data_IF_994394854725
#
_entry.id   IF_994394854725
#
_cell.length_a   1.000
_cell.length_b   1.000
_cell.length_c   1.000
_cell.angle_alpha   90.00
_cell.angle_beta   90.00
_cell.angle_gamma   90.00
#
_symmetry.space_group_name_H-M   'P 1'
#
loop_
_entity.id
_entity.type
_entity.pdbx_description
1 polymer ?
#
# COMPACT_ATOMS: atom_id res chain seq x y z
N UNK A 1 -22.60 0.36 5.95
CA UNK A 1 -22.15 1.63 6.19
C UNK A 1 -21.57 2.29 5.18
N UNK A 2 -20.44 3.28 4.79
CA UNK A 2 -19.55 2.70 3.39
C UNK A 2 -18.01 2.82 4.59
N UNK A 3 -17.35 1.37 4.19
CA UNK A 3 -16.27 1.10 4.55
C UNK A 3 -14.99 1.11 3.24
N UNK A 4 -14.22 2.00 3.87
CA UNK A 4 -12.43 2.14 3.21
C UNK A 4 -11.76 0.43 3.78
N UNK A 5 -11.25 -0.14 2.99
CA UNK A 5 -10.44 -1.30 3.30
C UNK A 5 -9.28 -0.65 2.51
N UNK A 6 -8.01 -0.84 3.26
CA UNK A 6 -6.39 -1.03 2.96
C UNK A 6 -5.79 -2.56 3.50
N UNK A 7 -5.71 -2.95 2.25
CA UNK A 7 -5.11 -4.70 2.35
C UNK A 7 -4.11 -5.08 1.01
N UNK A 8 -4.12 -6.27 1.41
CA UNK A 8 -3.37 -7.08 0.38
C UNK A 8 -3.99 -8.10 -0.88
N UNK A 9 -4.12 -8.27 -2.17
CA UNK A 9 -4.44 -9.17 -2.95
C UNK A 9 -3.25 -10.61 -2.14
N UNK A 10 -4.16 -11.42 -1.67
CA UNK A 10 -3.22 -12.64 -1.41
C UNK A 10 -2.70 -13.63 -2.21
N UNK A 11 -1.26 -13.26 -2.43
CA UNK A 11 -0.73 -14.74 -3.44
C UNK A 11 0.82 -15.09 -2.90
N UNK A 12 0.87 -16.20 -3.56
CA UNK A 12 1.88 -17.35 -2.49
C UNK A 12 3.05 -16.97 -3.73
N UNK A 13 4.29 -16.18 -2.76
CA UNK A 13 6.07 -16.32 -3.01
C UNK A 13 6.17 -17.38 -4.02
N UNK A 14 7.10 -17.69 -5.09
CA UNK A 14 7.01 -18.37 -5.73
C UNK A 14 7.77 -20.04 -5.46
N UNK A 15 8.46 -19.51 -4.58
CA UNK A 15 8.96 -20.49 -3.47
C UNK A 15 9.20 -20.66 -1.87
N UNK A 16 8.26 -20.04 -1.74
CA UNK A 16 7.63 -20.06 0.43
C UNK A 16 6.26 -20.63 0.03
N UNK A 17 6.04 -21.36 1.76
CA UNK A 17 4.61 -21.61 2.25
C UNK A 17 4.19 -20.03 2.62
N UNK A 18 4.57 -19.26 2.56
CA UNK A 18 4.34 -17.43 3.13
C UNK A 18 3.67 -16.85 1.91
N UNK A 19 2.73 -16.14 2.31
CA UNK A 19 1.56 -15.11 0.97
C UNK A 19 1.56 -13.76 1.79
N UNK A 20 1.53 -12.86 0.57
CA UNK A 20 1.74 -11.88 0.91
C UNK A 20 0.44 -11.12 1.55
N UNK A 21 -0.56 -12.66 2.37
CA UNK A 21 -1.60 -12.15 3.44
C UNK A 21 -1.04 -12.31 5.05
N UNK A 22 -0.35 -13.66 4.69
CA UNK A 22 0.78 -13.70 5.67
C UNK A 22 2.15 -12.61 6.35
N UNK A 23 2.53 -12.45 5.18
CA UNK A 23 3.51 -11.33 5.21
C UNK A 23 2.63 -9.94 5.93
N UNK A 24 1.51 -9.04 5.25
CA UNK A 24 0.56 -8.38 5.86
C UNK A 24 0.72 -8.51 7.53
N UNK A 25 -0.40 -9.47 7.76
CA UNK A 25 -0.14 -9.50 8.86
C UNK A 25 1.29 -9.61 9.92
N UNK A 26 2.25 -10.06 9.82
CA UNK A 26 3.57 -9.97 10.40
C UNK A 26 4.04 -8.96 10.43
N UNK A 27 3.60 -7.89 9.22
CA UNK A 27 4.12 -7.05 8.83
C UNK A 27 3.13 -5.85 9.93
N UNK A 28 1.84 -6.01 10.17
CA UNK A 28 1.28 -5.00 10.87
C UNK A 28 1.09 -5.61 12.05
N UNK A 29 1.74 -6.25 12.93
CA UNK A 29 1.66 -7.25 13.92
C UNK A 29 2.78 -6.12 14.76
N UNK A 30 3.80 -6.39 14.02
CA UNK A 30 5.35 -6.24 14.57
C UNK A 30 5.47 -4.65 14.18
N UNK A 31 5.45 -4.30 13.06
CA UNK A 31 5.53 -3.03 12.83
C UNK A 31 4.50 -1.60 11.78
N UNK A 32 3.16 -2.40 12.55
CA UNK A 32 1.82 -1.42 12.28
C UNK A 32 2.29 -0.59 10.80
N UNK A 33 2.80 -1.53 9.65
CA UNK A 33 2.87 -0.60 8.26
C UNK A 33 1.57 -0.14 7.68
N UNK A 34 0.61 -0.47 8.21
CA UNK A 34 -0.76 -0.19 7.41
C UNK A 34 -1.50 0.99 7.98
N UNK A 35 -1.31 0.82 9.58
CA UNK A 35 -1.87 1.92 10.69
C UNK A 35 -1.19 2.93 10.36
N UNK A 36 -0.14 2.75 10.19
CA UNK A 36 0.98 3.99 9.98
C UNK A 36 1.34 4.64 8.41
N UNK A 37 0.62 4.26 7.50
CA UNK A 37 0.61 4.52 6.35
C UNK A 37 -0.96 5.12 6.20
N UNK A 38 -1.82 4.73 7.08
CA UNK A 38 -3.22 5.37 6.86
C UNK A 38 -2.80 6.86 7.52
N UNK A 39 -2.21 6.65 8.91
CA UNK A 39 -2.07 7.85 9.73
C UNK A 39 -0.85 8.91 8.70
N UNK A 40 -0.35 8.89 8.60
CA UNK A 40 0.39 9.45 7.79
C UNK A 40 -0.46 10.31 6.77
N UNK A 41 -1.28 9.61 5.85
CA UNK A 41 -1.94 9.39 4.65
C UNK A 41 -3.28 9.84 4.55
N UNK A 42 -4.05 9.75 5.87
CA UNK A 42 -5.07 10.03 6.52
C UNK A 42 -5.73 11.19 5.53
N UNK A 43 -5.33 12.36 5.31
CA UNK A 43 -5.65 13.58 4.80
C UNK A 43 -5.81 13.54 3.53
N UNK A 44 -4.82 13.07 3.27
CA UNK A 44 -4.06 12.95 1.31
C UNK A 44 -5.49 12.46 0.81
N UNK A 45 -5.48 10.26 1.86
CA UNK A 45 -6.76 9.60 1.19
C UNK A 45 -8.24 10.02 1.35
N UNK A 46 -8.55 10.79 2.32
CA UNK A 46 -10.19 12.16 2.16
C UNK A 46 -9.95 12.64 0.70
N UNK A 47 -9.00 13.54 0.58
CA UNK A 47 -9.37 14.48 -0.88
C UNK A 47 -9.34 13.55 -1.86
N UNK A 48 -8.46 12.70 -2.15
CA UNK A 48 -8.60 12.23 -3.20
C UNK A 48 -9.84 11.23 -3.33
N UNK A 49 -10.69 10.51 -2.24
CA UNK A 49 -11.88 9.53 -2.33
C UNK A 49 -13.01 11.13 -2.54
N UNK A 50 -12.28 12.20 -2.00
CA UNK A 50 -14.18 13.52 -1.85
C UNK A 50 -13.75 14.21 -3.55
N UNK A 51 -12.27 14.10 -4.53
CA UNK A 51 -12.61 14.63 -5.61
C UNK A 51 -12.97 13.59 -6.57
N UNK A 52 -12.11 12.69 -6.40
CA UNK A 52 -13.32 11.29 -7.43
C UNK A 52 -14.76 11.03 -6.97
N UNK A 53 -15.26 11.16 -5.68
CA UNK A 53 -17.01 11.50 -5.76
C UNK A 53 -17.32 12.45 -6.04
N UNK A 54 -16.91 13.88 -6.09
CA UNK A 54 -16.85 15.22 -6.97
C UNK A 54 -17.32 14.72 -7.98
N UNK A 55 -15.98 14.80 -8.94
CA UNK A 55 -16.17 14.09 -10.27
C UNK A 55 -16.69 12.63 -11.11
N UNK A 56 -17.15 12.03 -10.31
CA UNK A 56 -17.98 10.93 -10.66
C UNK A 56 -19.63 11.43 -10.47
N UNK A 57 -20.00 12.60 -9.63
CA UNK A 57 -21.24 13.02 -9.50
C UNK A 57 -20.92 14.21 -10.49
N UNK A 58 -20.10 14.80 -11.06
CA UNK A 58 -20.76 15.83 -12.17
C UNK A 58 -20.92 15.26 -13.64
N UNK A 59 -20.04 14.04 -13.77
CA UNK A 59 -20.04 13.24 -14.77
C UNK A 59 -21.59 12.84 -14.70
N UNK A 60 -22.16 12.83 -13.62
CA UNK A 60 -23.58 11.49 -13.62
C UNK A 60 -24.92 12.73 -14.16
N UNK A 61 -24.57 13.87 -13.22
CA UNK A 61 -25.08 15.16 -13.95
C UNK A 61 -25.46 15.84 -15.14
N UNK A 62 -23.85 15.62 -16.00
CA UNK A 62 -23.72 16.02 -17.09
C UNK A 62 -24.09 15.15 -18.32
N UNK A 63 -24.21 13.30 -18.31
CA UNK A 63 -24.15 12.56 -18.93
C UNK A 63 -25.46 11.79 -18.40
N UNK A 64 -26.05 11.81 -17.36
CA UNK A 64 -27.42 10.98 -17.01
C UNK A 64 -27.03 9.41 -16.77
N UNK A 65 -25.34 9.34 -16.94
CA UNK A 65 -25.11 8.42 -16.62
C UNK A 65 -24.01 7.49 -15.79
N UNK A 66 -24.38 7.05 -14.60
CA UNK A 66 -23.65 6.54 -13.34
C UNK A 66 -22.06 5.46 -13.54
N UNK A 67 -21.13 5.98 -13.17
CA UNK A 67 -19.76 5.51 -13.47
C UNK A 67 -20.44 4.22 -13.55
N UNK A 68 -18.95 3.14 -14.36
CA UNK A 68 -18.97 1.59 -13.89
C UNK A 68 -18.42 1.64 -13.03
N UNK A 69 -17.65 2.15 -12.04
CA UNK A 69 -16.50 1.76 -11.10
C UNK A 69 -16.43 3.50 -10.12
N UNK A 70 -16.97 3.61 -9.27
CA UNK A 70 -16.89 4.61 -8.31
C UNK A 70 -15.40 4.41 -7.24
N UNK A 71 -15.09 5.59 -7.33
CA UNK A 71 -13.44 5.21 -6.64
C UNK A 71 -12.43 4.87 -7.14
N UNK A 72 -12.46 4.21 -8.65
CA UNK A 72 -11.66 3.43 -9.54
C UNK A 72 -10.10 3.98 -9.31
N UNK A 73 -10.08 5.63 -9.62
CA UNK A 73 -9.40 6.79 -9.37
C UNK A 73 -8.12 6.83 -8.26
N UNK A 74 -8.98 6.88 -7.46
CA UNK A 74 -9.10 7.07 -5.44
C UNK A 74 -8.27 5.67 -5.15
N UNK A 75 -8.59 4.85 -5.68
CA UNK A 75 -8.03 3.49 -5.07
C UNK A 75 -6.73 3.26 -5.73
N UNK A 76 -6.65 3.53 -7.34
CA UNK A 76 -5.39 3.66 -7.90
C UNK A 76 -4.77 4.69 -7.54
N UNK A 77 -4.79 5.61 -6.82
CA UNK A 77 -3.73 6.90 -6.40
C UNK A 77 -3.53 6.49 -5.10
N UNK A 78 -4.41 5.48 -4.31
CA UNK A 78 -3.53 5.04 -2.63
C UNK A 78 -2.75 4.40 -3.05
N UNK A 79 -3.09 3.35 -4.08
CA UNK A 79 -1.74 2.39 -4.36
C UNK A 79 -0.58 3.28 -4.40
N UNK A 80 -0.62 4.17 -5.35
CA UNK A 80 0.88 4.69 -5.72
C UNK A 80 0.91 5.48 -4.59
N UNK A 81 0.05 5.88 -3.62
CA UNK A 81 0.68 6.55 -2.33
C UNK A 81 1.16 5.48 -0.95
N UNK A 82 0.98 4.28 -0.99
CA UNK A 82 1.52 3.37 -0.17
C UNK A 82 2.84 3.08 -1.15
N UNK A 83 2.71 2.84 -1.73
CA UNK A 83 4.03 2.41 -2.97
C UNK A 83 5.28 3.72 -2.71
N UNK A 84 5.17 4.88 -3.03
CA UNK A 84 5.41 5.86 -2.35
C UNK A 84 5.89 6.04 -0.69
N UNK A 85 5.54 5.67 -0.02
CA UNK A 85 5.80 5.57 1.07
C UNK A 85 6.27 4.66 1.90
N UNK A 86 6.21 3.25 1.10
CA UNK A 86 7.65 2.61 1.22
C UNK A 86 8.55 3.02 0.92
N UNK A 87 8.61 3.32 -0.02
CA UNK A 87 9.87 3.47 -1.07
C UNK A 87 10.98 5.11 -0.45
N UNK A 88 10.33 6.24 -0.27
CA UNK A 88 11.06 6.79 0.76
C UNK A 88 10.91 6.78 1.90
N UNK A 89 10.97 5.42 2.27
CA UNK A 89 11.15 5.16 3.86
C UNK A 89 10.54 5.95 5.18
N UNK A 90 9.05 6.24 4.73
CA UNK A 90 8.76 6.81 6.02
C UNK A 90 8.21 6.14 7.07
N UNK A 91 8.20 5.32 7.46
CA UNK A 91 8.60 4.43 8.32
C UNK A 91 10.04 4.34 8.99
N UNK A 92 11.18 5.07 8.28
CA UNK A 92 12.07 5.11 9.55
C UNK A 92 12.29 5.94 10.73
N UNK A 93 12.53 5.37 11.52
CA UNK A 93 12.17 6.02 13.10
C UNK A 93 11.11 6.35 13.52
N UNK A 94 9.52 5.75 12.49
CA UNK A 94 8.19 5.78 13.29
C UNK A 94 7.86 5.21 13.78
N UNK A 95 8.69 3.21 13.88
CA UNK A 95 8.26 2.62 14.92
C UNK A 95 10.14 1.54 14.52
N UNK A 96 10.03 1.25 16.06
CA UNK A 96 11.15 -0.18 16.63
C UNK A 96 11.19 -1.06 15.44
N UNK A 97 12.37 -1.11 15.25
CA UNK A 97 13.19 -2.08 14.37
C UNK A 97 13.24 -1.26 12.46
N UNK A 98 12.76 -0.17 12.71
CA UNK A 98 12.38 0.41 11.12
C UNK A 98 13.78 1.65 11.01
N UNK A 99 14.51 1.38 10.25
CA UNK A 99 14.72 0.92 8.90
C UNK A 99 15.45 -0.94 9.59
N UNK A 100 14.89 -1.51 8.86
CA UNK A 100 15.27 -2.85 9.16
C UNK A 100 16.98 -3.15 9.00
N UNK A 101 17.30 -4.44 9.82
CA UNK A 101 18.79 -4.74 9.47
C UNK A 101 18.93 -5.34 8.29
N UNK A 102 17.75 -5.65 7.45
CA UNK A 102 18.07 -6.14 5.87
C UNK A 102 18.32 -4.80 5.08
N UNK A 103 17.47 -3.92 5.20
CA UNK A 103 17.47 -2.54 4.71
C UNK A 103 19.08 -2.36 4.82
N UNK A 104 19.54 -1.66 6.26
CA UNK A 104 21.11 -1.53 6.67
C UNK A 104 21.93 -1.95 5.89
N UNK A 105 21.76 -3.13 5.68
CA UNK A 105 23.02 -3.99 4.87
C UNK A 105 22.73 -4.34 3.11
N UNK A 106 21.80 -3.89 2.94
CA UNK A 106 21.17 -3.65 1.57
C UNK A 106 20.66 -4.65 0.97
N UNK A 107 20.69 -5.92 2.09
CA UNK A 107 20.16 -7.45 1.33
C UNK A 107 18.94 -7.67 0.63
N UNK A 108 18.76 -8.16 -0.97
CA UNK A 108 17.64 -8.46 -1.75
C UNK A 108 17.18 -9.57 -1.78
N UNK A 109 16.47 -10.43 -2.00
CA UNK A 109 16.44 -11.49 -2.72
C UNK A 109 15.87 -10.84 -4.50
N UNK A 110 15.74 -9.68 -4.77
CA UNK A 110 15.45 -9.80 -6.39
C UNK A 110 16.76 -9.99 -6.64
N UNK A 111 18.30 -9.71 -6.48
CA UNK A 111 19.21 -9.79 -7.15
C UNK A 111 20.51 -10.89 -6.63
N UNK A 112 20.80 -11.45 -8.02
CA UNK A 112 21.29 -12.66 -8.14
C UNK A 112 22.46 -12.64 -7.15
N UNK A 113 23.43 -11.31 -6.24
CA UNK A 113 24.27 -11.45 -6.06
C UNK A 113 23.65 -11.35 -4.12
N UNK A 114 22.45 -10.70 -4.12
CA UNK A 114 22.07 -11.12 -3.10
C UNK A 114 21.54 -9.29 -2.09
N UNK A 115 22.53 -8.40 -2.89
CA UNK A 115 22.78 -7.31 -2.38
C UNK A 115 22.43 -6.26 -3.15
N UNK A 116 21.72 -5.14 -3.17
CA UNK A 116 21.94 -3.61 -3.24
C UNK A 116 22.65 -2.70 -2.56
N UNK A 117 22.88 -1.26 -2.93
CA UNK A 117 23.43 -0.50 -2.07
C UNK A 117 22.77 -0.35 -0.39
N UNK A 118 23.60 0.17 0.78
CA UNK A 118 22.83 0.00 1.66
C UNK A 118 22.03 1.10 1.91
N UNK A 119 21.39 0.54 3.10
CA UNK A 119 20.09 1.54 3.14
C UNK A 119 19.03 1.70 2.47
N UNK A 120 18.92 0.63 1.62
CA UNK A 120 16.93 0.18 1.13
C UNK A 120 16.00 0.64 1.56
N UNK A 121 15.15 0.85 1.07
CA UNK A 121 13.44 0.70 1.64
C UNK A 121 13.18 -0.38 2.37
N UNK A 122 13.01 -0.53 3.31
CA UNK A 122 12.33 -1.78 4.56
C UNK A 122 11.37 -1.94 3.59
N UNK A 123 10.96 -4.14 4.19
CA UNK A 123 9.79 -4.90 3.19
C UNK A 123 9.64 -4.19 1.84
N UNK A 124 10.29 -3.89 0.90
CA UNK A 124 10.21 -4.18 -0.30
C UNK A 124 11.52 -5.44 -0.80
N UNK A 125 11.40 -6.35 -0.93
CA UNK A 125 12.25 -7.08 -1.44
C UNK A 125 12.14 -7.36 -2.97
N UNK A 126 10.84 -8.41 -3.11
CA UNK A 126 10.97 -8.77 -4.53
C UNK A 126 10.04 -7.68 -5.14
N UNK A 127 9.39 -6.86 -4.22
CA UNK A 127 8.31 -5.97 -4.72
C UNK A 127 6.80 -6.69 -4.48
N UNK A 128 6.56 -7.72 -4.75
CA UNK A 128 5.53 -8.70 -4.35
C UNK A 128 4.68 -8.16 -3.09
N UNK A 129 4.61 -7.58 -2.16
CA UNK A 129 4.19 -7.26 -1.11
C UNK A 129 3.31 -5.47 -0.94
N UNK A 130 3.95 -4.87 -2.02
CA UNK A 130 3.84 -3.70 -2.09
C UNK A 130 2.68 -3.47 -3.38
N UNK A 131 3.16 -4.44 -4.40
CA UNK A 131 2.58 -4.44 -5.46
C UNK A 131 0.82 -4.97 -5.01
N UNK A 132 0.71 -6.18 -4.42
CA UNK A 132 -0.18 -6.61 -4.10
C UNK A 132 -1.20 -5.47 -3.01
N UNK A 133 -0.85 -4.62 -2.69
CA UNK A 133 -1.64 -3.93 -1.70
C UNK A 133 -2.25 -3.47 -2.78
N UNK A 134 -3.99 -3.43 -2.30
CA UNK A 134 -5.29 -2.62 -2.40
C UNK A 134 -5.87 -1.84 -1.43
N UNK A 135 -6.40 -0.95 -1.88
CA UNK A 135 -7.65 0.20 -1.91
C UNK A 135 -8.80 -0.62 -2.38
N UNK A 136 -10.20 -0.61 -1.36
CA UNK A 136 -11.42 -0.70 -1.98
C UNK A 136 -12.19 -0.26 -0.83
N UNK A 137 -13.51 -0.43 -1.08
CA UNK A 137 -14.67 0.40 -0.49
C UNK A 137 -15.60 -0.33 -0.44
N UNK A 138 -16.31 -0.89 0.30
CA UNK A 138 -17.15 -1.98 0.53
C UNK A 138 -18.53 -0.76 1.24
N UNK A 139 -19.73 -1.47 0.93
CA UNK A 139 -20.78 -1.24 2.18
C UNK A 139 -21.33 -2.48 2.71
N UNK A 140 -21.29 -2.01 3.71
CA UNK A 140 -21.95 -3.24 4.69
C UNK A 140 -23.65 -3.30 4.62
#
# INVERSE_FOLDING_TARGET
>A
MITLHLGVIDIPYESEKTTTGDVAEILEDNYKVMELFFDINSRKIANLMAEDAAASLETMLASGVAPAELFSESMSQIHHLFSTFLDEKKLDGQVGGVPTQASIEGRSKRFKHGKREPFRPSFIDTGLYQNSMKAWVEKD
#
